data_IF_430581491546
#
_entry.id   IF_430581491546
#
_cell.length_a   1.000
_cell.length_b   1.000
_cell.length_c   1.000
_cell.angle_alpha   90.00
_cell.angle_beta   90.00
_cell.angle_gamma   90.00
#
_symmetry.space_group_name_H-M   'P 1'
#
loop_
_entity.id
_entity.type
_entity.pdbx_description
1 polymer ?
#
# COMPACT_ATOMS: atom_id res chain seq x y z
N UNK A 1 12.68 -17.54 -34.09
CA UNK A 1 12.19 -18.61 -34.79
C UNK A 1 11.04 -19.74 -33.84
N UNK A 2 10.35 -20.00 -33.37
CA UNK A 2 9.66 -21.32 -32.59
C UNK A 2 9.30 -22.34 -33.30
N UNK A 3 9.91 -23.22 -32.29
CA UNK A 3 10.27 -24.91 -32.73
C UNK A 3 9.23 -25.55 -31.88
N UNK A 4 7.98 -24.58 -31.50
CA UNK A 4 6.53 -24.96 -31.30
C UNK A 4 5.63 -26.33 -32.21
N UNK A 5 6.00 -25.83 -33.68
CA UNK A 5 5.45 -27.07 -34.34
C UNK A 5 6.00 -28.16 -34.24
N UNK A 6 7.55 -28.12 -34.32
CA UNK A 6 8.56 -29.56 -33.97
C UNK A 6 8.32 -30.43 -32.63
N UNK A 7 7.71 -29.41 -31.51
CA UNK A 7 7.34 -29.94 -30.26
C UNK A 7 6.01 -30.57 -30.32
N UNK A 8 4.79 -29.91 -31.10
CA UNK A 8 3.60 -30.46 -31.41
C UNK A 8 3.56 -31.89 -32.10
N UNK A 9 4.44 -31.61 -33.34
CA UNK A 9 4.53 -33.28 -34.17
C UNK A 9 5.26 -34.16 -32.94
N UNK A 10 6.39 -33.69 -32.34
CA UNK A 10 6.93 -34.63 -31.22
C UNK A 10 6.21 -35.06 -30.52
N UNK A 11 4.94 -34.86 -30.01
CA UNK A 11 3.94 -35.25 -28.85
C UNK A 11 2.77 -36.12 -29.64
N UNK A 12 2.51 -35.60 -30.40
CA UNK A 12 2.10 -36.29 -31.70
C UNK A 12 2.41 -37.69 -32.21
N UNK A 13 3.47 -37.66 -32.25
CA UNK A 13 4.19 -38.94 -32.51
C UNK A 13 4.42 -39.60 -31.52
N UNK A 14 5.07 -39.18 -30.43
CA UNK A 14 4.99 -39.89 -28.96
C UNK A 14 3.39 -40.53 -28.53
N UNK A 15 2.37 -40.02 -28.60
CA UNK A 15 1.24 -40.44 -28.41
C UNK A 15 0.71 -41.00 -29.41
N UNK A 16 0.82 -41.57 -31.02
CA UNK A 16 0.60 -42.59 -31.38
C UNK A 16 1.12 -43.67 -31.58
N UNK A 17 3.14 -43.65 -31.24
CA UNK A 17 3.57 -45.14 -30.59
C UNK A 17 3.01 -45.52 -29.68
N UNK A 18 2.25 -44.57 -28.46
CA UNK A 18 2.04 -44.96 -27.19
C UNK A 18 0.56 -45.41 -27.40
N UNK A 19 0.17 -45.31 -28.49
CA UNK A 19 -1.53 -46.04 -28.57
C UNK A 19 -1.06 -47.62 -29.49
N UNK A 20 -0.37 -47.80 -30.55
CA UNK A 20 0.21 -48.85 -30.66
C UNK A 20 0.61 -49.80 -29.45
N UNK A 21 1.33 -49.40 -28.75
CA UNK A 21 1.71 -50.19 -27.60
C UNK A 21 1.05 -50.62 -26.71
N UNK A 22 -0.23 -49.00 -26.39
CA UNK A 22 -1.28 -49.98 -26.02
C UNK A 22 -2.42 -51.20 -26.10
N UNK A 23 -2.55 -51.14 -27.56
CA UNK A 23 -3.43 -52.00 -28.61
C UNK A 23 -2.72 -53.92 -28.10
N UNK A 24 -1.21 -53.92 -27.67
CA UNK A 24 -0.50 -55.26 -27.97
C UNK A 24 -0.18 -55.46 -25.87
N UNK A 25 -0.20 -54.77 -24.38
CA UNK A 25 0.02 -55.01 -23.51
C UNK A 25 -1.56 -54.83 -22.40
N UNK A 26 -1.67 -55.80 -22.54
CA UNK A 26 -2.50 -55.60 -20.78
C UNK A 26 -2.30 -55.49 -19.53
N UNK A 27 -1.63 -54.14 -19.55
CA UNK A 27 -1.33 -53.50 -17.57
C UNK A 27 -2.10 -52.41 -17.28
N UNK A 28 -3.09 -52.84 -16.56
CA UNK A 28 -4.36 -51.99 -16.37
C UNK A 28 -3.46 -50.90 -15.10
N UNK A 29 -2.75 -51.58 -14.51
CA UNK A 29 -1.66 -51.01 -13.45
C UNK A 29 -1.12 -50.33 -13.58
N UNK A 30 -0.26 -50.45 -14.44
CA UNK A 30 1.01 -49.38 -15.02
C UNK A 30 0.87 -48.46 -15.24
N UNK A 31 -0.89 -48.25 -16.02
CA UNK A 31 -1.35 -47.31 -16.42
C UNK A 31 -1.62 -45.71 -15.53
N UNK A 32 -1.85 -46.16 -14.71
CA UNK A 32 -2.27 -45.42 -13.44
C UNK A 32 -0.47 -44.79 -12.78
N UNK A 33 -0.10 -45.67 -12.88
CA UNK A 33 1.38 -45.11 -11.98
C UNK A 33 2.13 -44.39 -13.12
N UNK A 34 2.34 -44.88 -14.10
CA UNK A 34 3.02 -44.16 -15.38
C UNK A 34 2.30 -42.97 -15.70
N UNK A 35 1.10 -42.68 -15.43
CA UNK A 35 0.18 -41.12 -15.87
C UNK A 35 0.09 -40.17 -14.77
N UNK A 36 0.34 -41.06 -13.52
CA UNK A 36 0.69 -40.28 -12.12
C UNK A 36 2.15 -40.01 -12.67
N UNK A 37 2.90 -40.62 -12.80
CA UNK A 37 4.43 -39.93 -13.33
C UNK A 37 4.71 -39.05 -13.75
N UNK A 38 3.83 -39.51 -15.18
CA UNK A 38 4.26 -38.20 -15.94
C UNK A 38 3.26 -36.86 -15.35
N UNK A 39 2.15 -36.80 -14.70
CA UNK A 39 1.24 -35.93 -14.36
C UNK A 39 2.46 -35.29 -13.34
N UNK A 40 3.31 -35.86 -12.11
CA UNK A 40 4.12 -35.78 -11.27
C UNK A 40 5.42 -34.72 -11.73
N UNK A 41 6.09 -35.60 -13.24
CA UNK A 41 7.16 -34.89 -13.82
C UNK A 41 6.38 -33.61 -14.90
N UNK A 42 5.10 -33.35 -15.07
CA UNK A 42 4.54 -32.17 -15.68
C UNK A 42 4.52 -30.54 -14.35
N UNK A 43 3.90 -31.58 -13.51
CA UNK A 43 3.75 -30.74 -12.29
C UNK A 43 5.33 -30.27 -11.41
N UNK A 44 6.59 -31.09 -11.89
CA UNK A 44 7.69 -30.46 -11.47
C UNK A 44 8.54 -29.83 -12.67
N UNK A 45 8.19 -29.20 -13.61
CA UNK A 45 8.81 -28.45 -14.48
C UNK A 45 8.45 -27.30 -14.77
N UNK A 46 7.59 -26.47 -13.94
CA UNK A 46 7.85 -24.92 -14.15
C UNK A 46 8.02 -24.53 -12.89
N UNK A 47 9.53 -24.92 -12.42
CA UNK A 47 10.13 -24.21 -11.43
C UNK A 47 10.02 -22.29 -11.97
N UNK A 48 9.38 -21.99 -11.25
CA UNK A 48 9.23 -20.33 -11.39
C UNK A 48 10.84 -20.15 -11.17
N UNK A 49 11.50 -19.61 -12.17
CA UNK A 49 12.57 -19.21 -12.45
C UNK A 49 13.11 -17.72 -11.35
N UNK A 50 13.69 -18.50 -10.18
CA UNK A 50 14.08 -16.99 -9.56
C UNK A 50 15.40 -16.45 -9.10
N UNK A 51 15.42 -15.33 -8.89
CA UNK A 51 17.20 -15.00 -8.21
C UNK A 51 17.10 -15.07 -7.01
N UNK A 52 17.91 -15.14 -5.93
CA UNK A 52 17.87 -14.07 -4.76
C UNK A 52 19.01 -13.82 -4.67
N UNK A 53 19.41 -12.52 -3.87
CA UNK A 53 20.50 -11.79 -3.60
C UNK A 53 20.45 -11.43 -2.55
N UNK A 54 21.54 -10.79 -1.79
CA UNK A 54 21.70 -10.45 -0.56
C UNK A 54 22.33 -9.17 -0.62
N UNK A 55 21.49 -7.94 0.22
CA UNK A 55 21.78 -6.28 0.37
C UNK A 55 22.57 -6.08 1.12
N UNK A 56 22.33 -6.78 2.15
CA UNK A 56 23.27 -6.39 3.19
C UNK A 56 23.31 -6.94 4.42
N UNK A 57 24.33 -7.14 5.56
CA UNK A 57 24.58 -8.28 6.85
C UNK A 57 23.90 -7.49 7.66
N UNK A 58 22.26 -8.05 7.94
CA UNK A 58 21.66 -7.72 8.86
C UNK A 58 21.23 -9.53 9.64
N UNK A 59 20.63 -9.05 11.42
CA UNK A 59 20.28 -10.13 12.20
C UNK A 59 19.50 -10.34 11.38
N UNK A 60 18.74 -11.93 11.64
CA UNK A 60 17.87 -12.48 10.76
C UNK A 60 16.51 -12.02 12.47
N UNK A 61 15.45 -11.88 12.11
CA UNK A 61 13.84 -11.71 13.06
C UNK A 61 14.20 -13.10 13.57
N UNK A 62 13.45 -12.88 14.88
CA UNK A 62 13.66 -13.78 16.09
C UNK A 62 12.31 -14.35 15.91
N UNK A 63 11.35 -13.60 15.42
CA UNK A 63 10.13 -14.51 15.66
C UNK A 63 9.04 -14.15 14.46
N UNK A 64 8.19 -15.24 14.01
CA UNK A 64 6.97 -15.28 12.91
C UNK A 64 6.09 -14.01 13.13
N UNK A 65 5.44 -13.48 12.18
CA UNK A 65 4.50 -12.22 12.08
C UNK A 65 3.08 -12.73 12.82
N UNK A 66 2.23 -11.92 13.39
CA UNK A 66 1.07 -13.01 13.73
C UNK A 66 0.07 -13.14 12.42
N UNK A 67 -0.41 -14.12 12.00
CA UNK A 67 -1.24 -14.71 10.99
C UNK A 67 -2.58 -14.79 11.30
N UNK A 68 -3.37 -14.16 10.08
CA UNK A 68 -5.00 -13.95 9.84
C UNK A 68 -5.20 -15.05 9.07
N UNK A 69 -6.60 -15.77 9.35
CA UNK A 69 -7.07 -16.98 8.61
C UNK A 69 -7.63 -16.12 7.15
N UNK A 70 -7.64 -17.11 6.01
CA UNK A 70 -8.18 -16.11 4.51
C UNK A 70 -9.42 -15.67 4.95
N UNK A 71 -10.28 -16.40 5.41
CA UNK A 71 -11.94 -15.46 5.92
C UNK A 71 -11.68 -14.55 6.43
N UNK A 72 -11.36 -14.24 7.68
CA UNK A 72 -10.75 -13.43 8.40
C UNK A 72 -10.10 -12.06 8.10
N UNK A 73 -9.35 -12.02 7.25
CA UNK A 73 -8.59 -11.08 6.02
C UNK A 73 -10.07 -9.94 5.25
N UNK A 74 -10.91 -10.88 5.03
CA UNK A 74 -11.65 -10.55 4.03
C UNK A 74 -13.14 -9.80 5.07
N UNK A 75 -13.41 -10.47 6.03
CA UNK A 75 -14.03 -9.92 6.84
C UNK A 75 -14.16 -8.44 7.60
N UNK A 76 -12.65 -8.33 8.23
CA UNK A 76 -12.02 -7.38 8.39
C UNK A 76 -11.59 -5.97 7.55
N UNK A 77 -11.28 -6.36 6.05
CA UNK A 77 -11.57 -5.81 4.89
C UNK A 77 -13.46 -4.97 4.82
N UNK A 78 -14.25 -5.88 4.77
CA UNK A 78 -15.40 -5.09 4.63
C UNK A 78 -15.69 -4.82 6.26
N UNK A 79 -15.19 -4.68 7.10
CA UNK A 79 -15.61 -3.97 8.56
C UNK A 79 -14.55 -2.33 8.60
N UNK A 80 -13.70 -2.93 8.19
CA UNK A 80 -12.90 -1.48 8.16
C UNK A 80 -13.07 -0.42 6.94
N UNK A 81 -14.30 -1.01 5.47
CA UNK A 81 -15.08 -0.25 4.65
C UNK A 81 -15.92 0.12 5.32
N UNK A 82 -16.85 -0.27 6.32
CA UNK A 82 -17.57 0.03 7.28
C UNK A 82 -17.40 1.41 7.49
N UNK A 83 -16.03 1.46 8.22
CA UNK A 83 -15.41 2.18 9.67
C UNK A 83 -15.85 1.29 10.89
N UNK A 84 -16.06 0.23 10.59
CA UNK A 84 -16.04 -0.68 12.24
C UNK A 84 -15.06 -1.51 12.49
N UNK A 85 -14.74 -1.12 13.79
CA UNK A 85 -13.62 -2.31 14.35
C UNK A 85 -13.74 -3.34 14.71
N UNK A 86 -13.17 -4.22 14.63
CA UNK A 86 -13.84 -5.57 15.19
C UNK A 86 -14.09 -6.09 16.06
N UNK A 87 -13.14 -5.74 17.34
CA UNK A 87 -13.86 -5.69 18.33
C UNK A 87 -15.42 -4.52 18.77
N UNK A 88 -15.83 -3.64 18.23
CA UNK A 88 -16.85 -3.10 18.34
C UNK A 88 -17.83 -4.19 18.00
N UNK A 89 -18.13 -5.05 16.78
CA UNK A 89 -18.48 -5.89 16.08
C UNK A 89 -18.98 -7.18 17.65
N UNK A 90 -17.78 -7.10 18.21
CA UNK A 90 -18.11 -8.72 19.24
C UNK A 90 -18.90 -7.83 20.55
N UNK A 91 -18.87 -6.57 20.76
CA UNK A 91 -19.21 -5.85 21.97
C UNK A 91 -20.59 -5.58 21.98
N UNK A 92 -20.93 -5.07 20.55
CA UNK A 92 -22.29 -4.67 21.02
C UNK A 92 -23.01 -6.03 19.69
N UNK A 93 -22.67 -7.32 19.97
CA UNK A 93 -23.09 -8.33 18.90
C UNK A 93 -23.44 -8.14 17.76
N UNK A 94 -23.10 -7.31 16.72
CA UNK A 94 -23.69 -6.73 15.81
C UNK A 94 -23.49 -8.25 14.71
N UNK A 95 -24.52 -8.23 14.40
CA UNK A 95 -24.39 -9.34 12.99
C UNK A 95 -24.46 -8.49 11.73
N UNK A 96 -22.83 -8.60 10.93
CA UNK A 96 -22.46 -8.11 9.64
C UNK A 96 -22.72 -9.29 9.02
N UNK A 97 -23.82 -8.68 7.90
CA UNK A 97 -23.75 -9.46 6.66
C UNK A 97 -22.66 -9.47 5.85
N UNK A 98 -21.67 -10.33 5.67
CA UNK A 98 -20.19 -9.89 4.67
C UNK A 98 -20.81 -10.05 3.08
N UNK A 99 -22.03 -10.99 3.43
CA UNK A 99 -22.38 -11.04 2.00
C UNK A 99 -21.54 -11.77 0.75
N UNK A 100 -20.39 -11.92 0.96
CA UNK A 100 -19.06 -12.60 -0.21
C UNK A 100 -19.76 -14.17 -0.38
N UNK A 101 -20.23 -14.05 -2.04
CA UNK A 101 -20.47 -15.14 -2.56
C UNK A 101 -18.99 -15.81 -3.29
N UNK A 102 -18.17 -15.07 -3.87
CA UNK A 102 -16.90 -15.71 -4.31
C UNK A 102 -15.78 -15.29 -3.96
N UNK A 103 -14.65 -15.83 -3.78
CA UNK A 103 -13.27 -15.14 -3.46
C UNK A 103 -11.85 -16.23 -4.22
N UNK A 104 -10.82 -15.46 -4.66
CA UNK A 104 -9.97 -16.20 -4.75
C UNK A 104 -9.34 -17.67 -3.75
N UNK A 105 -8.41 -18.15 -4.39
CA UNK A 105 -8.18 -19.35 -3.52
C UNK A 105 -6.68 -18.20 -2.56
N UNK A 106 -6.45 -18.51 -1.53
CA UNK A 106 -5.13 -18.00 -1.33
C UNK A 106 -4.66 -19.13 0.29
N UNK A 107 -3.61 -19.16 0.73
CA UNK A 107 -2.97 -20.17 1.86
C UNK A 107 -4.30 -19.76 2.82
N UNK A 108 -4.26 -21.03 3.74
CA UNK A 108 -4.90 -20.94 5.25
C UNK A 108 -4.93 -19.40 5.71
N UNK A 109 -4.05 -18.66 6.10
CA UNK A 109 -3.39 -17.77 6.54
C UNK A 109 -2.22 -16.91 6.07
N UNK A 110 -2.38 -15.30 6.15
CA UNK A 110 -1.66 -14.64 5.79
C UNK A 110 -1.18 -13.36 6.77
N UNK A 111 -0.32 -13.16 6.63
CA UNK A 111 0.11 -11.67 7.71
C UNK A 111 -0.91 -10.65 6.54
N UNK A 112 -1.73 -9.99 7.51
CA UNK A 112 -2.23 -9.24 6.69
C UNK A 112 -2.20 -7.14 7.38
N UNK A 113 -2.34 -6.49 6.41
CA UNK A 113 -2.62 -4.78 7.30
C UNK A 113 -3.44 -4.05 6.30
N UNK A 114 -4.86 -5.28 6.12
CA UNK A 114 -5.47 -4.52 5.79
C UNK A 114 -5.52 -4.09 4.07
N UNK A 115 -5.97 -2.32 4.10
CA UNK A 115 -5.89 -2.14 2.69
C UNK A 115 -4.78 -1.51 2.17
N UNK A 116 -3.36 -1.72 2.96
CA UNK A 116 -2.01 -1.06 2.36
C UNK A 116 -1.10 -2.66 2.82
N UNK A 117 -1.80 -3.97 2.47
CA UNK A 117 -0.98 -5.24 2.87
C UNK A 117 0.75 -4.85 2.32
N UNK A 118 1.02 -5.03 0.81
CA UNK A 118 2.03 -4.73 0.42
C UNK A 118 2.70 -3.86 0.98
N UNK A 119 2.81 -2.74 1.10
CA UNK A 119 3.59 -1.40 1.84
C UNK A 119 3.51 -1.60 2.56
N UNK A 120 3.00 -1.68 3.62
CA UNK A 120 3.54 -1.95 5.09
C UNK A 120 3.67 -3.56 5.45
N UNK A 121 3.76 -4.55 4.37
CA UNK A 121 4.42 -5.41 4.44
C UNK A 121 6.16 -5.37 4.14
N UNK A 122 6.28 -4.39 3.59
CA UNK A 122 7.54 -4.07 2.83
C UNK A 122 7.94 -3.10 3.82
N UNK A 123 7.28 -2.34 4.65
CA UNK A 123 8.27 -1.23 5.84
C UNK A 123 8.16 -2.37 7.12
N UNK A 124 7.42 -3.72 7.74
CA UNK A 124 7.68 -4.32 8.83
C UNK A 124 8.93 -5.45 7.87
N UNK A 125 9.00 -6.00 6.63
CA UNK A 125 10.29 -6.56 5.92
C UNK A 125 11.65 -5.61 6.29
N UNK A 126 11.29 -4.46 6.04
CA UNK A 126 12.65 -3.18 6.35
C UNK A 126 12.72 -2.82 8.01
N UNK A 127 11.97 -2.84 8.94
CA UNK A 127 11.68 -2.36 10.19
C UNK A 127 12.65 -4.19 11.03
N UNK A 128 12.12 -5.03 10.67
CA UNK A 128 12.68 -6.32 11.41
C UNK A 128 13.64 -6.96 10.62
N UNK A 129 14.31 -6.57 9.68
CA UNK A 129 15.07 -6.95 8.65
C UNK A 129 14.34 -8.62 8.03
N UNK A 130 13.67 -8.61 7.28
CA UNK A 130 13.08 -9.63 7.23
C UNK A 130 13.08 -9.76 5.17
N UNK A 131 13.90 -10.91 4.65
CA UNK A 131 13.78 -11.12 3.51
C UNK A 131 12.04 -10.72 2.85
N UNK A 132 12.40 -9.80 1.30
CA UNK A 132 11.34 -9.89 0.71
C UNK A 132 11.44 -10.36 -0.49
N UNK A 133 10.05 -10.57 -1.01
CA UNK A 133 9.89 -11.81 -2.25
C UNK A 133 8.56 -10.45 -3.33
N UNK A 134 9.39 -10.62 -4.55
CA UNK A 134 8.86 -9.44 -5.23
C UNK A 134 8.43 -10.44 -6.75
N UNK A 135 7.69 -10.33 -7.74
CA UNK A 135 7.18 -10.95 -8.93
C UNK A 135 6.98 -9.97 -9.71
N UNK A 136 6.83 -10.23 -10.91
CA UNK A 136 6.22 -9.57 -12.37
C UNK A 136 5.26 -9.06 -11.97
N UNK A 137 4.13 -9.83 -11.52
CA UNK A 137 2.57 -9.38 -11.19
C UNK A 137 2.30 -8.50 -10.45
N UNK A 138 3.14 -8.37 -8.81
CA UNK A 138 3.37 -7.71 -7.53
C UNK A 138 3.55 -6.50 -8.47
N UNK A 139 4.43 -6.58 -8.79
CA UNK A 139 4.85 -5.00 -9.55
C UNK A 139 4.15 -4.55 -10.48
N UNK A 140 3.89 -5.36 -11.28
CA UNK A 140 2.80 -4.73 -12.90
C UNK A 140 1.10 -4.15 -11.88
N UNK A 141 1.12 -5.00 -10.81
CA UNK A 141 -0.45 -4.79 -10.15
C UNK A 141 -0.11 -3.27 -9.42
N UNK A 142 0.93 -3.13 -9.27
CA UNK A 142 1.19 -1.98 -8.88
C UNK A 142 0.96 -0.72 -9.51
N UNK A 143 1.62 -0.91 -11.00
CA UNK A 143 1.77 -0.26 -11.94
C UNK A 143 0.15 0.24 -12.51
N UNK A 144 -0.60 -0.67 -12.31
CA UNK A 144 -1.93 -0.68 -12.65
C UNK A 144 -3.02 -0.05 -11.66
N UNK A 145 -2.53 -0.34 -10.68
CA UNK A 145 -2.98 0.37 -9.53
C UNK A 145 -3.10 1.90 -9.74
N UNK A 146 -2.00 2.25 -9.71
CA UNK A 146 -1.71 3.80 -10.22
C UNK A 146 -1.71 4.24 -11.62
N UNK A 147 -2.31 3.86 -12.55
CA UNK A 147 -2.62 4.32 -13.50
C UNK A 147 -4.22 4.25 -13.48
N UNK A 148 -4.94 3.39 -12.67
CA UNK A 148 -6.24 3.08 -12.64
C UNK A 148 -6.43 4.29 -11.75
N UNK A 149 -5.39 4.77 -10.60
CA UNK A 149 -5.63 6.24 -10.16
C UNK A 149 -5.35 7.36 -10.45
N UNK A 150 -4.70 6.82 -12.07
CA UNK A 150 -4.31 8.35 -12.94
C UNK A 150 -5.50 8.90 -13.57
N UNK A 151 -6.24 7.89 -14.51
CA UNK A 151 -7.89 7.75 -15.04
C UNK A 151 -8.54 8.43 -13.99
N UNK A 152 -8.79 8.22 -12.93
CA UNK A 152 -9.54 8.26 -11.57
C UNK A 152 -9.33 9.53 -11.18
N UNK A 153 -8.53 10.14 -10.85
CA UNK A 153 -8.04 11.52 -10.01
C UNK A 153 -8.06 12.53 -11.60
N UNK A 154 -8.00 12.12 -13.04
CA UNK A 154 -8.55 13.04 -14.30
C UNK A 154 -9.78 13.22 -14.74
N UNK A 155 -10.83 12.31 -14.18
CA UNK A 155 -12.14 12.29 -14.83
C UNK A 155 -13.05 13.64 -14.98
N UNK A 156 -12.51 14.46 -14.17
CA UNK A 156 -12.97 16.01 -14.57
C UNK A 156 -11.78 17.28 -14.31
N UNK A 157 -11.04 17.23 -15.00
CA UNK A 157 -9.79 18.25 -15.28
C UNK A 157 -9.59 19.18 -13.66
N UNK A 158 -9.25 18.87 -12.47
CA UNK A 158 -8.73 19.30 -11.55
C UNK A 158 -9.44 20.56 -11.06
N UNK A 159 -10.40 20.67 -9.81
CA UNK A 159 -10.26 21.48 -8.71
C UNK A 159 -10.12 21.54 -7.43
N UNK A 160 -8.89 22.86 -7.22
CA UNK A 160 -9.02 22.95 -5.39
C UNK A 160 -7.61 22.26 -4.90
N UNK A 161 -6.29 22.70 -5.00
CA UNK A 161 -5.35 23.00 -4.17
C UNK A 161 -5.40 23.46 -2.94
N UNK A 162 -5.02 23.37 -1.83
CA UNK A 162 -4.75 24.07 -0.61
C UNK A 162 -4.08 23.29 0.44
N UNK A 163 -2.87 23.78 0.94
CA UNK A 163 -1.90 23.88 1.98
C UNK A 163 -2.43 23.85 3.19
N UNK A 164 -1.99 23.84 4.35
CA UNK A 164 -0.46 23.89 5.09
C UNK A 164 -0.72 23.89 6.72
N UNK A 165 0.10 23.44 7.47
CA UNK A 165 0.32 23.10 8.70
C UNK A 165 1.25 23.99 9.30
N UNK A 166 1.06 24.10 10.26
CA UNK A 166 2.28 24.99 11.26
C UNK A 166 2.46 24.16 12.39
N UNK A 167 3.89 24.49 12.79
CA UNK A 167 4.76 23.62 13.80
C UNK A 167 5.97 24.26 13.65
N UNK A 168 6.79 23.68 14.61
CA UNK A 168 8.02 24.10 14.54
C UNK A 168 9.28 23.14 14.13
N UNK A 169 9.55 23.41 13.08
CA UNK A 169 10.51 22.69 12.32
C UNK A 169 11.62 22.10 12.17
N UNK A 170 11.74 20.39 12.45
CA UNK A 170 12.69 19.91 12.46
C UNK A 170 13.75 19.48 11.28
N UNK A 171 14.79 20.01 11.84
CA UNK A 171 15.97 19.43 10.47
C UNK A 171 16.48 18.25 10.61
N UNK A 172 16.13 17.18 10.39
CA UNK A 172 16.92 15.68 10.79
C UNK A 172 17.92 15.58 9.40
N UNK A 173 18.98 14.95 9.96
CA UNK A 173 20.17 14.12 9.08
C UNK A 173 20.36 12.33 9.59
N UNK A 174 20.44 12.04 8.32
CA UNK A 174 20.83 10.63 8.35
C UNK A 174 22.20 10.13 9.01
N UNK A 175 22.59 9.41 9.70
CA UNK A 175 23.68 8.98 10.42
C UNK A 175 23.86 7.52 9.89
N UNK A 176 24.63 6.81 9.19
CA UNK A 176 25.04 5.12 9.14
C UNK A 176 25.84 4.82 10.37
N UNK A 177 26.13 5.31 11.09
CA UNK A 177 26.97 4.74 12.27
C UNK A 177 26.59 5.48 13.86
N UNK A 178 26.65 4.47 14.84
CA UNK A 178 26.88 5.50 16.29
C UNK A 178 27.31 6.13 16.13
N UNK A 179 27.00 7.14 17.62
CA UNK A 179 27.70 8.04 18.12
C UNK A 179 28.77 7.86 18.18
N UNK A 180 29.46 6.85 18.59
CA UNK A 180 30.45 6.46 19.50
C UNK A 180 31.60 5.61 18.63
N UNK A 181 30.92 5.81 17.39
CA UNK A 181 32.15 4.53 16.18
C UNK A 181 32.82 5.48 15.49
N UNK A 182 33.82 5.85 15.88
CA UNK A 182 35.44 6.27 15.07
C UNK A 182 35.59 7.11 14.21
N UNK A 183 34.60 5.81 13.05
CA UNK A 183 34.52 6.35 11.96
C UNK A 183 33.37 7.37 11.65
N UNK A 184 32.37 7.46 12.25
CA UNK A 184 31.35 8.62 12.14
C UNK A 184 31.88 10.25 11.83
N UNK A 185 31.55 10.58 11.13
CA UNK A 185 32.45 12.06 10.06
C UNK A 185 31.43 12.89 10.80
N UNK A 186 31.19 13.63 11.94
CA UNK A 186 30.32 14.42 12.59
C UNK A 186 30.56 15.57 12.08
N UNK A 187 31.79 15.84 11.33
CA UNK A 187 31.79 17.53 10.42
C UNK A 187 30.68 17.38 9.23
N UNK A 188 30.80 16.27 8.86
CA UNK A 188 29.75 15.87 7.46
C UNK A 188 28.17 15.99 7.89
N UNK A 189 27.51 15.83 9.25
CA UNK A 189 26.72 15.58 9.65
C UNK A 189 26.51 17.40 9.92
N UNK A 190 27.08 18.35 10.84
CA UNK A 190 27.06 19.43 10.75
C UNK A 190 26.80 20.53 9.76
N UNK A 191 27.51 19.97 8.31
CA UNK A 191 27.51 20.62 7.37
C UNK A 191 25.83 20.30 6.53
N UNK A 192 25.76 19.21 6.68
CA UNK A 192 24.10 19.13 6.39
C UNK A 192 23.29 19.72 7.05
N UNK A 193 23.04 19.94 8.30
CA UNK A 193 22.17 20.76 9.05
C UNK A 193 22.27 21.94 8.56
N UNK A 194 23.84 22.82 8.09
CA UNK A 194 23.75 24.14 7.72
C UNK A 194 23.21 24.37 6.52
N UNK A 195 23.27 23.78 5.32
CA UNK A 195 22.45 23.20 3.93
C UNK A 195 20.99 22.79 4.16
N UNK A 196 20.90 22.59 5.73
CA UNK A 196 19.05 22.51 5.37
C UNK A 196 18.97 23.54 6.12
N UNK A 197 19.46 24.83 6.99
CA UNK A 197 19.27 26.01 7.65
C UNK A 197 19.11 26.88 6.55
N UNK A 198 20.07 26.64 5.64
CA UNK A 198 20.20 27.46 4.55
C UNK A 198 18.75 27.69 3.23
N UNK A 199 18.09 26.34 3.36
CA UNK A 199 16.78 26.49 2.55
C UNK A 199 15.79 26.85 3.28
N UNK A 200 15.72 27.22 4.68
CA UNK A 200 14.76 27.56 5.33
C UNK A 200 14.66 28.90 5.78
N UNK A 201 16.16 29.47 5.80
CA UNK A 201 16.44 31.09 6.07
C UNK A 201 17.31 31.44 5.35
N UNK A 202 17.51 31.21 4.29
CA UNK A 202 18.24 32.08 2.75
C UNK A 202 19.39 31.83 3.04
N UNK A 203 20.21 32.14 2.33
CA UNK A 203 21.65 32.13 2.41
C UNK A 203 22.21 33.04 3.03
N UNK A 204 21.99 34.13 3.27
CA UNK A 204 22.65 35.36 3.90
C UNK A 204 23.02 35.26 5.21
N UNK A 205 22.18 34.24 6.01
CA UNK A 205 22.11 34.18 7.35
C UNK A 205 23.51 32.91 7.61
N UNK A 206 23.45 31.58 6.65
CA UNK A 206 24.59 31.18 6.66
C UNK A 206 26.07 31.44 6.19
N UNK A 207 26.22 32.15 5.34
CA UNK A 207 26.79 32.91 4.99
C UNK A 207 27.36 33.83 5.86
N UNK A 208 27.10 34.77 6.34
CA UNK A 208 27.30 35.53 7.37
C UNK A 208 28.15 35.37 8.30
N UNK A 209 27.97 33.99 9.10
CA UNK A 209 27.92 33.46 10.27
C UNK A 209 29.36 32.48 10.24
N UNK A 210 29.17 31.37 8.59
CA UNK A 210 30.15 30.81 8.18
C UNK A 210 31.57 31.10 8.09
N UNK A 211 32.46 30.41 9.16
CA UNK A 211 33.96 31.21 9.25
C UNK A 211 34.41 31.05 7.56
N UNK A 212 34.70 31.93 7.17
CA UNK A 212 35.56 31.92 5.78
C UNK A 212 37.01 33.29 5.58
N UNK A 213 37.68 33.04 6.77
CA UNK A 213 38.68 33.41 6.54
C UNK A 213 40.06 33.49 6.16
N UNK A 214 41.18 34.26 6.31
CA UNK A 214 42.39 33.85 5.73
C UNK A 214 42.81 32.56 6.79
N UNK A 215 42.61 32.71 8.01
CA UNK A 215 43.19 31.47 8.52
C UNK A 215 42.00 30.67 9.24
N UNK A 216 40.71 30.83 8.55
CA UNK A 216 39.96 29.45 9.19
C UNK A 216 40.13 28.06 8.27
N UNK A 217 40.64 27.17 9.43
CA UNK A 217 40.40 25.65 8.83
C UNK A 217 39.22 24.87 8.96
N UNK A 218 39.03 23.65 8.86
CA UNK A 218 38.08 22.74 8.58
C UNK A 218 37.41 22.97 9.94
N UNK A 219 38.63 23.06 11.56
CA UNK A 219 37.42 23.44 12.46
C UNK A 219 36.99 24.59 13.18
N UNK A 220 37.15 25.37 12.56
CA UNK A 220 36.80 26.64 12.72
C UNK A 220 35.56 26.82 11.48
N UNK A 221 35.56 26.16 10.93
CA UNK A 221 34.87 26.26 9.99
C UNK A 221 33.58 25.63 10.73
N UNK A 222 33.52 24.36 11.10
CA UNK A 222 32.34 23.41 11.93
C UNK A 222 32.28 24.07 13.25
N UNK A 223 32.69 25.05 13.79
CA UNK A 223 32.65 25.30 15.00
C UNK A 223 31.64 26.45 14.89
N UNK A 224 31.67 27.25 13.74
CA UNK A 224 30.95 28.41 12.86
C UNK A 224 29.53 27.73 12.34
N UNK A 225 29.41 26.46 11.56
CA UNK A 225 28.17 25.85 11.30
C UNK A 225 27.56 25.44 12.85
N UNK A 226 28.23 24.86 13.67
CA UNK A 226 27.16 24.96 14.78
C UNK A 226 26.76 25.94 15.71
N UNK A 227 27.44 26.94 15.47
CA UNK A 227 27.11 28.55 15.74
C UNK A 227 25.68 28.66 15.34
N UNK A 228 26.01 28.60 13.69
CA UNK A 228 24.49 28.89 13.33
C UNK A 228 23.48 28.20 13.93
N UNK A 229 23.75 26.83 14.14
CA UNK A 229 22.57 25.89 14.34
C UNK A 229 21.94 26.52 15.85
N UNK A 230 22.83 26.65 17.10
CA UNK A 230 22.60 27.54 18.29
C UNK A 230 21.56 28.61 17.82
N UNK A 231 21.91 29.45 16.64
CA UNK A 231 20.96 30.69 16.41
C UNK A 231 19.70 29.92 15.98
N UNK A 232 19.43 29.52 15.49
CA UNK A 232 18.30 29.22 15.28
C UNK A 232 17.40 27.87 15.83
N UNK A 233 18.46 27.41 16.99
CA UNK A 233 17.14 26.77 18.04
C UNK A 233 16.03 27.40 18.47
N UNK A 234 15.70 28.35 18.54
CA UNK A 234 14.54 28.69 19.55
C UNK A 234 13.35 28.18 18.17
N UNK A 235 13.72 28.24 16.83
CA UNK A 235 13.16 27.82 15.68
C UNK A 235 12.78 26.38 15.10
N UNK A 236 13.56 25.89 15.08
CA UNK A 236 14.21 24.76 14.61
C UNK A 236 14.28 23.83 15.75
N UNK A 237 14.31 22.30 15.95
CA UNK A 237 14.92 21.18 15.99
C UNK A 237 15.57 20.58 15.18
N UNK A 238 16.90 19.47 15.83
CA UNK A 238 18.24 19.26 15.11
C UNK A 238 18.13 17.67 15.60
N UNK A 239 17.79 16.61 14.47
CA UNK A 239 17.60 15.34 15.06
C UNK A 239 18.81 14.27 14.53
N UNK A 240 19.69 13.79 15.03
CA UNK A 240 20.10 12.60 14.24
C UNK A 240 19.61 11.42 14.43
N UNK A 241 19.47 11.14 13.25
CA UNK A 241 18.73 9.67 13.45
C UNK A 241 19.28 8.43 12.75
N UNK A 242 19.85 7.13 13.68
CA UNK A 242 20.30 6.11 13.06
C UNK A 242 19.63 4.72 13.03
N UNK A 243 18.92 4.34 11.87
CA UNK A 243 17.81 3.38 11.35
C UNK A 243 18.78 2.62 11.32
N UNK A 244 18.85 1.89 12.64
CA UNK A 244 18.98 0.04 11.93
C UNK A 244 18.27 -0.86 11.67
N UNK A 245 17.33 -0.07 10.30
CA UNK A 245 16.18 -1.08 9.48
C UNK A 245 17.17 -1.31 8.29
N UNK A 246 16.67 -2.22 7.28
CA UNK A 246 16.78 -3.05 5.79
C UNK A 246 16.82 -4.09 5.72
N UNK A 247 15.97 -3.90 4.01
CA UNK A 247 15.88 -5.78 4.15
C UNK A 247 17.23 -6.24 3.15
N UNK A 248 17.46 -7.34 4.30
CA UNK A 248 18.83 -7.83 4.10
C UNK A 248 18.84 -9.02 2.68
N UNK A 249 17.82 -9.15 2.31
CA UNK A 249 17.90 -10.31 0.44
C UNK A 249 16.17 -10.17 0.17
N UNK A 250 16.91 -10.14 -1.07
CA UNK A 250 15.40 -9.94 -1.93
C UNK A 250 15.64 -11.39 -2.63
N UNK A 251 14.21 -11.54 -2.95
CA UNK A 251 14.02 -12.80 -4.66
C UNK A 251 12.96 -12.25 -5.12
N UNK A 252 13.90 -11.75 -6.46
CA UNK A 252 12.75 -12.46 -7.84
C UNK A 252 12.28 -13.25 -8.30
N UNK A 253 11.01 -13.41 -8.37
CA UNK A 253 10.41 -14.94 -9.19
C UNK A 253 10.40 -13.99 -10.70
N UNK A 254 10.15 -14.89 -11.34
CA UNK A 254 9.74 -14.42 -12.81
C UNK A 254 10.81 -14.72 -13.62
N UNK A 255 11.24 -14.90 -15.32
CA UNK A 255 11.96 -15.06 -15.58
C UNK A 255 12.69 -13.41 -16.16
N UNK A 256 13.86 -13.45 -16.74
CA UNK A 256 13.60 -11.74 -17.33
C UNK A 256 12.74 -11.32 -18.45
N UNK A 257 12.71 -12.58 -19.12
CA UNK A 257 11.26 -12.06 -20.10
C UNK A 257 9.95 -11.51 -19.42
N UNK A 258 9.75 -12.01 -18.43
CA UNK A 258 8.65 -11.16 -17.94
C UNK A 258 8.91 -10.03 -17.30
N UNK A 259 9.99 -9.82 -16.51
CA UNK A 259 10.60 -8.38 -16.55
C UNK A 259 10.80 -7.47 -17.31
N UNK A 260 11.20 -8.22 -18.94
CA UNK A 260 11.41 -7.29 -19.51
C UNK A 260 9.75 -7.40 -20.39
N UNK A 261 8.80 -7.57 -20.19
CA UNK A 261 7.30 -7.23 -20.58
C UNK A 261 6.75 -6.58 -19.68
N UNK A 262 7.39 -6.29 -18.57
CA UNK A 262 6.74 -5.36 -16.90
C UNK A 262 7.62 -4.10 -17.53
N UNK A 263 8.80 -3.93 -17.93
CA UNK A 263 9.36 -2.84 -18.33
C UNK A 263 8.48 -2.38 -19.56
N UNK A 264 8.40 -2.98 -20.98
CA UNK A 264 7.54 -3.06 -22.23
C UNK A 264 5.91 -2.37 -21.65
N UNK A 265 5.84 -2.78 -20.90
CA UNK A 265 3.92 -2.47 -20.35
C UNK A 265 3.99 -0.89 -19.80
N UNK A 266 5.02 -0.72 -19.24
CA UNK A 266 4.97 0.44 -18.70
C UNK A 266 5.75 1.22 -19.44
N UNK A 267 6.34 1.13 -20.58
CA UNK A 267 6.81 2.17 -21.06
C UNK A 267 5.74 2.55 -22.17
N UNK A 268 4.38 1.83 -22.50
CA UNK A 268 3.26 2.05 -22.90
C UNK A 268 2.07 3.08 -22.64
N UNK A 269 2.47 2.72 -20.83
CA UNK A 269 1.79 3.54 -20.27
C UNK A 269 2.00 5.45 -20.53
N UNK A 270 2.83 5.60 -21.16
CA UNK A 270 3.58 7.41 -21.79
C UNK A 270 2.58 7.87 -22.33
N UNK A 271 1.99 6.71 -23.52
CA UNK A 271 0.53 7.65 -23.77
C UNK A 271 -0.29 7.97 -23.53
N UNK A 272 -0.59 7.80 -22.58
CA UNK A 272 -1.90 8.40 -21.61
C UNK A 272 -1.73 9.43 -20.69
N UNK A 273 -0.74 10.35 -21.01
CA UNK A 273 -0.03 12.01 -20.23
C UNK A 273 0.43 11.29 -19.44
N UNK A 274 1.15 9.92 -18.97
CA UNK A 274 2.02 9.55 -17.89
C UNK A 274 3.69 9.76 -18.14
N UNK A 275 4.11 10.74 -19.11
CA UNK A 275 5.42 10.36 -19.32
C UNK A 275 6.12 11.10 -17.74
N UNK A 276 5.96 11.87 -17.38
CA UNK A 276 5.93 12.47 -16.03
C UNK A 276 6.47 11.33 -14.91
N UNK A 277 5.44 10.34 -14.85
CA UNK A 277 5.21 9.34 -13.64
C UNK A 277 6.38 8.08 -14.24
N UNK A 278 5.81 7.70 -15.51
CA UNK A 278 6.83 6.50 -16.00
C UNK A 278 8.37 6.71 -16.51
N UNK A 279 8.53 7.87 -17.02
CA UNK A 279 10.25 8.29 -16.82
C UNK A 279 10.44 8.05 -15.25
N UNK A 280 10.36 8.14 -14.43
CA UNK A 280 10.36 8.28 -13.18
C UNK A 280 10.72 5.90 -12.78
N UNK A 281 9.55 5.41 -13.18
CA UNK A 281 9.56 4.10 -13.10
C UNK A 281 10.76 3.62 -13.81
N UNK A 282 10.92 4.05 -15.57
CA UNK A 282 11.47 3.42 -16.34
C UNK A 282 13.03 3.00 -15.75
N UNK A 283 14.02 3.67 -15.07
CA UNK A 283 15.02 3.35 -14.74
C UNK A 283 15.17 2.48 -13.69
N UNK A 284 14.39 2.23 -12.65
CA UNK A 284 13.48 1.26 -11.96
C UNK A 284 13.41 -0.26 -12.54
N UNK A 285 12.59 -0.21 -13.36
CA UNK A 285 12.11 -1.67 -13.97
C UNK A 285 13.18 -2.18 -15.25
N UNK A 286 14.17 -1.07 -15.59
CA UNK A 286 15.51 -1.73 -15.52
C UNK A 286 16.25 -2.23 -15.13
N UNK A 287 16.60 -1.78 -13.72
CA UNK A 287 17.04 -2.54 -12.99
C UNK A 287 16.90 -3.74 -12.09
N UNK A 288 14.96 -4.41 -12.08
CA UNK A 288 14.44 -4.90 -12.20
C UNK A 288 15.41 -6.32 -13.30
N UNK A 289 15.14 -5.83 -14.33
CA UNK A 289 15.52 -6.48 -15.43
C UNK A 289 16.96 -6.86 -15.20
N UNK A 290 17.85 -6.07 -14.89
CA UNK A 290 19.22 -6.50 -14.63
C UNK A 290 19.54 -7.31 -13.63
N UNK A 291 18.99 -6.96 -12.13
CA UNK A 291 18.93 -8.09 -11.38
C UNK A 291 18.26 -9.50 -11.91
N UNK A 292 17.02 -9.77 -12.98
CA UNK A 292 16.52 -11.31 -12.91
C UNK A 292 17.46 -11.62 -13.94
N UNK A 293 18.21 -10.84 -14.39
CA UNK A 293 19.29 -11.65 -15.13
C UNK A 293 20.86 -12.09 -14.27
N UNK A 294 20.95 -11.49 -12.96
CA UNK A 294 22.10 -11.93 -12.21
C UNK A 294 22.61 -10.62 -11.60
N UNK A 295 22.78 -9.70 -12.54
CA UNK A 295 23.26 -8.29 -12.31
C UNK A 295 22.70 -7.26 -11.16
N UNK A 296 23.01 -7.46 -9.83
CA UNK A 296 22.44 -6.87 -8.93
C UNK A 296 23.58 -5.72 -8.32
N UNK A 297 22.57 -4.11 -8.58
CA UNK A 297 23.10 -3.03 -8.37
C UNK A 297 22.86 -2.76 -6.44
N UNK A 298 23.51 -3.37 -6.18
CA UNK A 298 23.48 -3.40 -4.09
C UNK A 298 22.70 -2.01 -3.85
N UNK A 299 23.87 -0.87 -4.22
CA UNK A 299 23.10 0.75 -3.75
C UNK A 299 21.83 0.89 -4.15
N UNK A 300 21.48 0.23 -5.44
CA UNK A 300 19.69 0.36 -5.75
C UNK A 300 18.89 -0.29 -4.99
N UNK A 301 19.22 -1.36 -4.52
CA UNK A 301 18.19 -2.68 -3.85
C UNK A 301 17.88 -1.75 -2.85
N UNK A 302 19.23 -1.59 -1.77
CA UNK A 302 19.37 -0.25 -0.87
C UNK A 302 18.64 0.51 -0.58
N UNK A 303 18.05 1.07 -1.49
CA UNK A 303 17.46 2.32 -1.60
C UNK A 303 16.35 2.34 -1.84
N UNK A 304 15.34 0.98 -1.58
CA UNK A 304 13.77 0.48 -1.92
C UNK A 304 13.20 0.97 -1.06
N UNK A 305 13.88 1.37 0.64
CA UNK A 305 12.51 1.45 1.30
C UNK A 305 13.47 2.35 2.17
N UNK A 306 12.98 3.50 2.62
CA UNK A 306 13.89 4.18 4.05
C UNK A 306 12.87 4.14 4.89
N UNK A 307 12.56 4.62 6.50
CA UNK A 307 12.02 5.25 7.61
C UNK A 307 12.36 5.98 7.84
N UNK A 308 11.84 7.41 8.33
CA UNK A 308 12.51 8.21 9.13
C UNK A 308 11.20 8.66 10.21
N UNK A 309 11.90 8.24 11.09
CA UNK A 309 10.69 8.83 12.09
C UNK A 309 10.97 10.03 12.79
N UNK A 310 9.97 10.62 12.84
CA UNK A 310 9.83 12.48 13.56
C UNK A 310 9.51 12.17 14.74
N UNK A 311 10.44 11.31 15.56
CA UNK A 311 9.86 11.18 17.12
C UNK A 311 9.43 12.12 17.63
N UNK A 312 8.60 13.28 17.22
CA UNK A 312 8.37 14.51 18.05
C UNK A 312 7.10 14.45 17.48
N UNK A 313 6.09 15.03 18.23
CA UNK A 313 5.08 15.13 18.24
C UNK A 313 3.90 14.77 17.13
N UNK A 314 3.96 13.32 17.47
CA UNK A 314 2.61 12.70 16.50
C UNK A 314 2.79 12.62 14.78
N UNK A 315 4.46 13.34 14.58
CA UNK A 315 4.41 13.70 12.89
C UNK A 315 4.65 12.46 12.04
N UNK A 316 3.92 12.50 11.37
CA UNK A 316 4.16 10.93 10.47
C UNK A 316 5.60 10.60 10.12
N UNK A 317 5.65 9.20 9.76
CA UNK A 317 7.02 8.53 9.81
C UNK A 317 7.00 9.04 8.03
N UNK A 318 8.25 9.90 7.48
CA UNK A 318 8.58 10.12 5.87
C UNK A 318 9.36 8.88 5.66
N UNK A 319 8.55 8.50 4.60
CA UNK A 319 9.37 6.84 4.04
C UNK A 319 9.77 7.75 2.50
N UNK A 320 10.92 7.09 1.97
CA UNK A 320 11.31 7.76 1.21
C UNK A 320 12.29 5.96 0.36
N UNK A 321 12.80 6.36 -1.12
CA UNK A 321 13.64 4.92 -1.55
C UNK A 321 12.31 4.99 -3.20
N UNK A 322 13.07 3.98 -3.95
CA UNK A 322 12.20 3.73 -5.04
C UNK A 322 11.06 3.55 -4.87
N UNK A 323 10.54 2.52 -3.82
CA UNK A 323 8.91 2.25 -3.65
C UNK A 323 8.32 3.81 -3.93
N UNK A 324 8.34 4.68 -3.19
CA UNK A 324 7.37 5.51 -3.28
C UNK A 324 6.76 6.18 -5.14
N UNK A 325 7.60 5.43 -5.98
CA UNK A 325 7.09 6.23 -7.03
C UNK A 325 6.49 4.91 -8.09
N UNK A 326 6.33 3.96 -6.71
CA UNK A 326 5.22 3.22 -7.29
C UNK A 326 3.93 3.77 -7.04
N UNK A 327 3.57 4.61 -6.15
CA UNK A 327 2.15 5.15 -5.56
C UNK A 327 2.16 6.78 -6.09
N UNK A 328 2.03 6.82 -6.99
CA UNK A 328 1.86 7.93 -8.30
C UNK A 328 0.67 9.27 -7.70
N UNK A 329 -0.15 8.88 -6.74
CA UNK A 329 -1.70 9.38 -6.57
C UNK A 329 -1.83 8.96 -4.57
N UNK A 330 -2.13 9.89 -3.99
CA UNK A 330 -2.61 9.36 -2.37
C UNK A 330 -3.77 9.02 -2.24
N UNK A 331 -4.58 8.67 -1.46
CA UNK A 331 -6.18 8.31 -1.22
C UNK A 331 -7.52 9.35 -1.75
N UNK A 332 -7.04 10.72 -2.09
CA UNK A 332 -7.77 11.68 -2.13
C UNK A 332 -7.13 11.93 -3.43
N UNK A 333 -6.92 11.11 -4.41
CA UNK A 333 -6.62 11.15 -5.99
C UNK A 333 -5.69 12.74 -6.25
N UNK A 334 -5.16 13.16 -5.18
CA UNK A 334 -3.88 13.77 -5.49
C UNK A 334 -2.29 13.48 -5.84
N UNK A 335 -1.78 14.07 -6.74
CA UNK A 335 -0.76 13.71 -7.27
C UNK A 335 0.76 13.35 -5.95
N UNK A 336 1.23 12.34 -6.17
CA UNK A 336 2.54 13.00 -5.03
C UNK A 336 3.68 13.20 -5.94
N UNK A 337 4.50 13.68 -5.48
CA UNK A 337 5.79 14.49 -5.26
C UNK A 337 6.96 13.27 -5.85
N UNK A 338 6.68 12.28 -5.64
CA UNK A 338 7.91 10.45 -5.85
C UNK A 338 8.92 10.50 -5.27
N UNK A 339 9.26 11.78 -4.32
CA UNK A 339 10.09 11.49 -3.54
C UNK A 339 10.27 10.97 -2.06
N UNK A 340 8.97 10.67 -1.73
CA UNK A 340 8.52 10.50 0.21
C UNK A 340 7.16 10.74 -0.06
N UNK A 341 6.68 9.58 0.93
CA UNK A 341 5.30 9.34 1.42
C UNK A 341 5.38 9.80 2.70
N UNK A 342 3.79 10.41 3.01
CA UNK A 342 4.01 10.17 4.60
C UNK A 342 3.43 8.94 5.35
N UNK A 343 3.69 8.05 6.14
CA UNK A 343 2.82 7.28 6.89
C UNK A 343 1.69 7.09 7.28
N UNK A 344 0.98 7.83 6.38
CA UNK A 344 -0.29 8.21 7.27
C UNK A 344 -1.68 7.29 6.55
N UNK A 345 -2.74 7.79 6.84
CA UNK A 345 -3.84 7.43 6.01
C UNK A 345 -4.26 7.57 4.89
N UNK A 346 -3.12 8.16 3.95
CA UNK A 346 -3.30 8.75 3.16
C UNK A 346 -2.76 7.84 1.70
N UNK A 347 -2.06 7.32 2.21
CA UNK A 347 -1.72 6.01 1.36
C UNK A 347 -2.80 5.77 0.20
N UNK A 348 -2.47 5.59 -0.38
CA UNK A 348 -4.03 5.05 -1.87
C UNK A 348 -4.19 3.31 -1.40
N UNK A 349 -5.44 3.21 -1.46
CA UNK A 349 -6.35 1.88 -0.95
C UNK A 349 -5.46 0.97 -2.45
N UNK A 350 -4.95 0.28 -1.85
CA UNK A 350 -4.49 -1.11 -2.27
C UNK A 350 -5.22 -2.60 -2.59
N UNK A 351 -6.37 -1.94 -2.59
CA UNK A 351 -7.83 -2.84 -2.59
C UNK A 351 -8.71 -1.96 -3.52
N UNK A 352 -8.68 -2.24 -4.71
CA UNK A 352 -9.49 -1.49 -5.78
C UNK A 352 -11.12 -2.17 -5.73
N UNK A 353 -12.09 -1.35 -5.88
CA UNK A 353 -13.39 -1.69 -5.66
C UNK A 353 -14.24 -1.40 -6.66
N UNK A 354 -14.85 -2.28 -7.35
CA UNK A 354 -15.87 -1.63 -8.78
C UNK A 354 -16.94 -2.16 -8.23
N UNK A 355 -18.10 -1.48 -8.49
CA UNK A 355 -19.68 -2.12 -8.82
C UNK A 355 -20.11 -2.56 -9.64
N UNK A 356 -20.86 -3.92 -9.54
CA UNK A 356 -21.36 -4.60 -11.22
C UNK A 356 -23.30 -5.20 -10.45
N UNK A 357 -23.72 -4.89 -11.88
CA UNK A 357 -24.92 -5.11 -11.48
C UNK A 357 -25.05 -6.76 -12.26
N UNK A 358 -25.51 -7.46 -11.54
CA UNK A 358 -26.24 -8.75 -12.07
C UNK A 358 -27.67 -8.59 -12.12
N UNK A 359 -27.91 -9.00 -13.89
CA UNK A 359 -29.48 -8.80 -13.92
C UNK A 359 -29.86 -10.44 -14.51
N UNK A 360 -30.88 -10.97 -14.00
CA UNK A 360 -31.63 -11.36 -14.59
C UNK A 360 -33.48 -11.23 -15.11
N UNK A 361 -32.78 -11.29 -16.32
CA UNK A 361 -34.14 -11.14 -17.41
C UNK A 361 -34.65 -12.25 -17.48
N UNK A 362 -36.40 -12.14 -17.28
CA UNK A 362 -37.41 -12.99 -17.37
C UNK A 362 -38.67 -12.47 -18.39
N UNK A 363 -39.64 -13.20 -18.84
CA UNK A 363 -40.53 -12.84 -19.75
C UNK A 363 -41.12 -11.25 -19.90
N UNK A 364 -41.47 -10.99 -18.91
CA UNK A 364 -41.99 -9.60 -18.21
C UNK A 364 -41.56 -9.02 -17.30
N UNK A 365 -40.08 -8.66 -16.90
CA UNK A 365 -39.62 -8.64 -15.18
C UNK A 365 -37.65 -8.72 -15.30
N UNK A 366 -37.14 -7.42 -15.19
CA UNK A 366 -35.93 -7.69 -14.55
C UNK A 366 -35.27 -7.34 -13.39
N UNK A 367 -35.19 -8.61 -13.10
CA UNK A 367 -34.43 -8.35 -11.13
C UNK A 367 -32.90 -8.17 -11.22
N UNK A 368 -32.21 -7.01 -10.85
CA UNK A 368 -31.21 -6.53 -10.86
C UNK A 368 -30.93 -6.83 -9.17
N UNK A 369 -29.27 -7.67 -9.45
CA UNK A 369 -28.88 -7.85 -8.01
C UNK A 369 -27.81 -6.93 -8.27
N UNK A 370 -27.57 -5.57 -7.06
CA UNK A 370 -25.95 -4.88 -7.53
C UNK A 370 -24.85 -5.76 -6.30
N UNK A 371 -23.74 -5.94 -7.09
CA UNK A 371 -22.96 -6.56 -6.28
C UNK A 371 -22.06 -5.54 -6.18
N UNK A 372 -20.18 -5.96 -5.87
CA UNK A 372 -19.11 -5.61 -5.52
C UNK A 372 -18.33 -6.10 -6.10
N UNK A 373 -16.96 -6.21 -6.73
CA UNK A 373 -15.78 -6.57 -6.77
C UNK A 373 -14.59 -5.97 -6.24
N UNK A 374 -13.93 -7.07 -5.36
CA UNK A 374 -12.83 -6.07 -4.42
C UNK A 374 -11.42 -7.24 -4.94
N UNK A 375 -10.31 -6.88 -5.37
CA UNK A 375 -9.17 -6.64 -5.67
C UNK A 375 -7.91 -6.57 -4.98
N UNK A 376 -6.48 -6.94 -5.23
CA UNK A 376 -5.46 -6.28 -4.45
C UNK A 376 -4.54 -6.97 -3.78
N UNK A 377 -4.09 -6.07 -2.79
CA UNK A 377 -3.07 -7.12 -2.25
C UNK A 377 -3.81 -7.38 -0.30
N UNK A 378 -4.05 -8.73 -0.55
CA UNK A 378 -4.62 -9.13 1.17
C UNK A 378 -3.97 -9.98 1.90
N UNK A 379 -2.54 -9.47 1.75
CA UNK A 379 -1.78 -9.77 2.71
C UNK A 379 -0.50 -10.21 2.24
N UNK A 380 0.54 -11.10 2.95
CA UNK A 380 1.61 -11.85 2.59
C UNK A 380 2.05 -13.13 3.16
N UNK A 381 1.96 -14.05 2.25
CA UNK A 381 2.77 -15.46 2.54
C UNK A 381 4.24 -15.03 3.56
N UNK A 382 4.33 -15.37 4.78
CA UNK A 382 5.54 -15.76 5.64
C UNK A 382 6.48 -16.85 5.57
N UNK A 383 7.07 -17.14 5.08
CA UNK A 383 8.08 -18.15 5.19
C UNK A 383 9.05 -18.60 6.40
N UNK A 384 8.32 -19.73 6.48
CA UNK A 384 8.49 -20.12 7.82
C UNK A 384 9.86 -20.88 8.53
N UNK A 385 10.53 -21.14 6.97
CA UNK A 385 12.32 -21.33 7.04
C UNK A 385 13.21 -19.68 7.07
N UNK A 386 12.59 -19.05 6.41
CA UNK A 386 13.64 -17.76 6.82
C UNK A 386 12.78 -16.69 6.62
N UNK A 387 11.95 -16.30 7.37
CA UNK A 387 11.38 -15.35 7.12
C UNK A 387 10.96 -14.45 6.52
N UNK A 388 10.64 -14.69 4.56
CA UNK A 388 10.96 -13.97 3.88
C UNK A 388 9.06 -13.73 3.57
N UNK A 389 9.18 -12.79 3.53
CA UNK A 389 7.41 -11.94 3.17
C UNK A 389 7.61 -11.76 1.53
N UNK A 390 6.61 -12.67 1.01
CA UNK A 390 5.65 -12.59 -0.33
C UNK A 390 4.33 -12.01 -0.22
N UNK A 391 4.29 -10.56 -0.91
CA UNK A 391 3.02 -10.21 -1.19
C UNK A 391 1.62 -11.37 -1.74
N UNK A 392 0.54 -11.41 -1.26
CA UNK A 392 -0.46 -12.23 -1.95
C UNK A 392 -1.56 -11.19 -2.65
N UNK A 393 -1.64 -11.46 -3.56
CA UNK A 393 -2.78 -11.17 -4.60
C UNK A 393 -3.91 -11.56 -4.47
N UNK A 394 -5.23 -11.28 -4.31
CA UNK A 394 -6.63 -11.90 -3.95
C UNK A 394 -7.68 -10.69 -4.76
N UNK A 395 -8.62 -11.73 -4.63
CA UNK A 395 -10.06 -11.10 -5.32
C UNK A 395 -11.37 -11.58 -4.33
N UNK A 396 -12.34 -10.70 -4.30
CA UNK A 396 -14.09 -11.25 -4.26
C UNK A 396 -14.88 -10.50 -4.33
N UNK A 397 -15.89 -11.38 -4.26
CA UNK A 397 -17.10 -10.83 -5.00
C UNK A 397 -18.05 -10.97 -4.15
N UNK A 398 -19.19 -9.83 -3.99
CA UNK A 398 -19.83 -9.84 -2.51
C UNK A 398 -21.02 -9.41 -3.44
N UNK A 399 -22.53 -9.41 -2.39
CA UNK A 399 -23.88 -8.89 -2.55
C UNK A 399 -23.78 -7.10 -2.03
N UNK A 400 -23.71 -6.10 -3.19
CA UNK A 400 -23.59 -4.28 -2.66
C UNK A 400 -24.69 -4.49 -1.69
N UNK A 401 -24.58 -3.90 -0.23
CA UNK A 401 -25.31 -3.59 0.36
C UNK A 401 -26.20 -2.06 0.01
N UNK A 402 -27.72 -2.60 -0.31
CA UNK A 402 -28.23 -0.98 -1.12
C UNK A 402 -29.00 -0.53 -0.22
N UNK A 403 -29.48 -1.55 0.59
CA UNK A 403 -30.89 -0.52 1.85
C UNK A 403 -29.91 -0.03 2.84
N UNK A 404 -28.98 1.21 2.33
CA UNK A 404 -28.42 2.28 3.22
C UNK A 404 -27.87 1.33 4.64
N UNK A 405 -27.65 0.30 4.94
CA UNK A 405 -27.54 -0.37 6.30
C UNK A 405 -26.30 -0.16 6.56
N UNK A 406 -25.05 0.12 5.96
CA UNK A 406 -23.93 0.81 6.10
C UNK A 406 -23.95 1.85 6.80
N UNK A 407 -24.79 2.92 6.18
CA UNK A 407 -24.92 4.14 6.38
C UNK A 407 -25.54 4.03 8.13
N UNK A 408 -27.01 3.33 8.23
CA UNK A 408 -28.03 2.83 9.32
C UNK A 408 -26.99 2.69 10.29
N UNK A 409 -26.30 1.58 10.19
CA UNK A 409 -25.17 0.54 11.19
C UNK A 409 -24.52 1.38 11.92
N UNK A 410 -23.83 2.31 11.10
CA UNK A 410 -22.47 3.45 11.68
C UNK A 410 -23.29 4.78 12.34
N UNK A 411 -25.15 4.83 11.82
CA UNK A 411 -25.60 6.02 12.36
C UNK A 411 -26.16 5.07 13.81
N UNK A 412 -26.29 4.06 13.44
CA UNK A 412 -27.36 3.33 15.09
C UNK A 412 -25.93 3.23 16.23
N UNK A 413 -24.86 2.94 15.65
CA UNK A 413 -23.60 2.81 16.88
C UNK A 413 -23.37 4.30 17.48
N UNK A 414 -23.16 5.37 16.31
CA UNK A 414 -23.01 6.51 16.93
C UNK A 414 -23.90 7.06 17.10
N UNK A 415 -25.47 6.82 17.48
CA UNK A 415 -26.75 7.48 17.77
C UNK A 415 -26.55 7.48 19.14
N UNK A 416 -25.97 6.29 20.17
CA UNK A 416 -25.48 6.10 21.11
C UNK A 416 -24.41 6.84 21.89
N UNK A 417 -23.64 7.58 21.18
CA UNK A 417 -22.47 8.37 22.14
C UNK A 417 -22.94 9.93 22.62
N UNK A 418 -22.69 10.12 23.44
CA UNK A 418 -22.56 10.81 24.42
C UNK A 418 -21.37 12.25 24.39
N UNK A 419 -20.81 12.98 24.34
CA UNK A 419 -19.70 13.88 24.57
C UNK A 419 -18.88 14.67 23.68
N UNK A 420 -17.56 15.51 23.51
CA UNK A 420 -17.02 16.47 22.52
C UNK A 420 -16.97 15.42 21.48
N UNK A 421 -17.26 15.55 20.44
CA UNK A 421 -16.74 15.03 19.38
C UNK A 421 -17.43 13.49 18.80
N UNK A 422 -18.55 13.38 19.71
CA UNK A 422 -19.28 11.71 19.78
C UNK A 422 -21.00 12.43 19.39
N UNK A 423 -21.34 11.63 19.18
CA UNK A 423 -22.65 11.60 18.41
C UNK A 423 -22.79 11.38 16.88
N UNK A 424 -24.13 11.86 16.23
CA UNK A 424 -23.75 11.80 14.55
C UNK A 424 -23.65 12.87 14.15
N UNK A 425 -22.75 13.59 13.82
CA UNK A 425 -21.95 15.04 12.73
C UNK A 425 -21.92 14.80 11.48
N UNK A 426 -22.84 15.22 10.70
CA UNK A 426 -23.12 15.48 9.33
C UNK A 426 -23.11 16.58 8.53
N UNK A 427 -22.72 16.28 7.65
CA UNK A 427 -22.44 17.85 6.34
C UNK A 427 -23.15 16.98 5.27
N UNK A 428 -24.69 18.19 5.27
CA UNK A 428 -25.77 17.45 3.82
C UNK A 428 -25.85 18.67 2.88
N UNK A 429 -26.63 18.31 1.90
CA UNK A 429 -27.15 19.25 1.46
C UNK A 429 -28.59 19.39 1.59
N UNK A 430 -29.27 18.00 1.67
CA UNK A 430 -30.64 17.63 2.07
C UNK A 430 -30.55 16.72 3.67
N UNK A 431 -31.73 16.96 3.99
CA UNK A 431 -31.78 16.19 5.28
C UNK A 431 -31.55 14.08 4.77
N UNK A 432 -30.51 13.61 5.44
CA UNK A 432 -30.93 12.34 5.13
C UNK A 432 -31.91 11.51 5.76
N UNK A 433 -32.77 10.96 4.93
CA UNK A 433 -34.03 10.08 5.49
C UNK A 433 -34.10 8.89 6.20
N UNK A 434 -32.69 8.25 6.10
CA UNK A 434 -32.15 6.92 7.11
C UNK A 434 -32.37 7.98 8.48
N UNK A 435 -31.95 8.92 8.66
CA UNK A 435 -32.23 9.20 10.26
C UNK A 435 -33.76 8.76 10.72
N UNK A 436 -34.52 9.17 10.22
CA UNK A 436 -35.36 8.60 10.57
C UNK A 436 -36.08 7.58 10.89
N UNK A 437 -35.29 6.38 10.70
CA UNK A 437 -35.29 5.00 10.77
C UNK A 437 -34.64 4.85 12.20
N UNK A 438 -33.94 5.55 12.90
CA UNK A 438 -33.51 5.51 14.23
C UNK A 438 -34.07 6.06 15.27
N UNK A 439 -34.86 5.29 16.29
CA UNK A 439 -35.56 5.21 17.22
C UNK A 439 -35.09 6.60 18.43
N UNK A 440 -33.73 6.23 18.56
CA UNK A 440 -32.99 7.42 19.46
C UNK A 440 -31.54 7.97 19.42
N UNK A 441 -31.12 9.39 19.51
CA UNK A 441 -30.29 9.47 18.98
C UNK A 441 -29.55 10.51 20.13
N UNK A 442 -28.66 10.32 20.85
CA UNK A 442 -28.37 11.64 21.77
C UNK A 442 -27.78 12.36 21.84
N UNK A 443 -26.97 12.87 20.62
CA UNK A 443 -26.69 13.95 20.06
C UNK A 443 -26.34 14.00 18.36
N UNK A 444 -26.90 14.71 17.63
CA UNK A 444 -27.38 15.23 16.46
C UNK A 444 -26.68 16.67 15.90
N UNK A 445 -25.54 16.35 14.85
CA UNK A 445 -25.34 17.88 14.59
C UNK A 445 -25.22 17.83 12.88
N UNK A 446 -25.69 18.51 12.33
CA UNK A 446 -26.30 18.46 10.82
C UNK A 446 -25.34 20.06 10.57
N UNK A 447 -24.82 20.39 9.74
CA UNK A 447 -24.36 21.09 8.68
C UNK A 447 -24.93 21.31 7.22
N UNK A 448 -26.08 22.22 7.20
CA UNK A 448 -26.64 22.34 5.89
C UNK A 448 -25.46 22.95 4.90
N UNK A 449 -25.76 22.99 3.85
CA UNK A 449 -24.40 23.34 3.09
C UNK A 449 -25.32 24.84 2.16
N UNK A 450 -26.61 24.64 2.21
CA UNK A 450 -27.54 25.53 2.00
C UNK A 450 -28.52 26.12 3.36
N UNK A 451 -29.76 26.33 2.79
CA UNK A 451 -30.74 26.22 3.78
C UNK A 451 -30.94 25.08 4.71
N UNK A 452 -31.36 25.17 5.67
CA UNK A 452 -31.47 24.10 7.06
C UNK A 452 -33.00 23.68 6.34
N UNK A 453 -33.49 22.57 5.90
CA UNK A 453 -34.48 21.73 5.61
C UNK A 453 -34.32 20.87 6.35
N UNK A 454 -35.67 20.42 7.07
CA UNK A 454 -35.69 19.23 8.06
C UNK A 454 -37.31 18.94 8.22
N UNK A 455 -37.56 17.69 7.51
CA UNK A 455 -38.39 17.04 7.68
C UNK A 455 -39.61 16.98 9.27
N UNK A 456 -40.98 17.03 9.37
CA UNK A 456 -41.63 16.94 10.24
C UNK A 456 -41.32 15.39 11.45
N UNK A 457 -41.51 14.52 10.29
CA UNK A 457 -40.94 13.18 10.92
C UNK A 457 -39.55 13.33 11.59
N UNK A 458 -38.88 13.68 11.82
CA UNK A 458 -37.68 14.00 12.70
C UNK A 458 -38.12 14.00 14.00
N UNK A 459 -39.45 14.59 14.38
CA UNK A 459 -40.44 14.87 15.71
C UNK A 459 -40.38 13.48 16.50
N UNK A 460 -40.28 12.37 16.05
CA UNK A 460 -40.92 11.40 16.08
C UNK A 460 -39.41 10.59 16.68
N UNK A 461 -38.47 10.78 16.29
CA UNK A 461 -36.98 10.42 16.92
C UNK A 461 -36.69 11.18 18.17
N UNK A 462 -36.28 10.32 19.70
CA UNK A 462 -36.00 10.43 20.64
C UNK A 462 -34.41 11.52 20.84
N UNK A 463 -34.83 12.70 20.34
CA UNK A 463 -32.83 13.50 20.25
C UNK A 463 -32.48 14.28 21.37
N UNK A 464 -31.61 13.70 22.21
CA UNK A 464 -30.70 14.23 23.45
C UNK A 464 -30.47 15.89 23.27
N UNK A 465 -29.29 15.93 21.96
CA UNK A 465 -28.97 16.85 22.06
C UNK A 465 -29.37 17.31 20.24
N UNK A 466 -29.57 18.58 19.49
CA UNK A 466 -30.13 18.46 18.39
C UNK A 466 -29.58 19.84 18.39
N UNK A 467 -28.19 20.40 17.09
CA UNK A 467 -27.48 21.10 16.82
C UNK A 467 -27.31 21.60 15.09
N UNK A 468 -27.95 22.37 14.49
CA UNK A 468 -27.97 23.04 13.73
C UNK A 468 -27.61 24.23 12.50
N UNK A 469 -26.38 23.41 12.05
CA UNK A 469 -26.28 24.98 11.14
C UNK A 469 -26.52 25.15 9.55
N UNK A 470 -26.91 25.94 9.10
CA UNK A 470 -27.16 26.36 7.66
C UNK A 470 -27.01 27.76 7.62
N UNK A 471 -27.31 28.35 6.15
CA UNK A 471 -27.46 29.61 5.67
C UNK A 471 -28.73 30.27 5.75
N UNK A 472 -28.68 31.35 6.18
CA UNK A 472 -30.34 31.72 6.70
C UNK A 472 -31.69 32.18 5.99
#
# INVERSE_FOLDING_TARGET
MSNLPVIILFLHIIYYIWEIILQHYKFSIMRNVLFSLLMLCCISAVAQKKVTFKIEKLSKPEELLDLHSHNEIYERLILSDMDLAPYRVKQDNLKIPYNILAKSEAPDSLVSYGYNSFFNGMYQAYADHRPFVLSPDIIWLLISQGFAQHINANQETMRHYFADFSGKLSLIVSADKKPDDPALAWEGIFSKFTGQIQKYAGNNLTELLTCNFSTTTPVEKIASEITIMETVKPYLEFIIIRVVCGIPEITLEGTPEDWEKVLDKAQKLKGYELEWWISELEPLLNEFVKASKGEVNKEFWRNMFKCHSQEKYGAPDIIDGWIVKFFPYDKEGKRNNLKQLERTNCLPDEIVKVDLKYQEVYSDTVKSTPLELWAGFIGLKQNKKNFALRPQIGWMVRKKDVRNDRLKNKLSADSQKDGWGNGIVIRVKEFPSVLLELKEIKRLEIRFIDKVDIPDEISKIKIGNLVLYGKG
#
